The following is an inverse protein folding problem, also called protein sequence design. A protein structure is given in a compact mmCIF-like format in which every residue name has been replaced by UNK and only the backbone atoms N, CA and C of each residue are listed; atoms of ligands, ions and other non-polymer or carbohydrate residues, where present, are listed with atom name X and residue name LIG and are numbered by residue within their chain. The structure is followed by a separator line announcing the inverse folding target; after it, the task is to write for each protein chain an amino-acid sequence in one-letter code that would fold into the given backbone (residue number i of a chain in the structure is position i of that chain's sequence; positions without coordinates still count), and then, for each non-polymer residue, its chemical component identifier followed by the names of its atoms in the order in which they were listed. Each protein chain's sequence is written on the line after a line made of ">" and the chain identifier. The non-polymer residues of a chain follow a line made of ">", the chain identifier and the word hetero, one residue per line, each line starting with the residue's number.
data_IF_599075335463
#
_entry.id   IF_599075335463
#
_cell.length_a   1.000
_cell.length_b   1.000
_cell.length_c   1.000
_cell.angle_alpha   90.00
_cell.angle_beta   90.00
_cell.angle_gamma   90.00
#
_symmetry.space_group_name_H-M   'P 1'
#
loop_
_entity.id
_entity.type
_entity.pdbx_description
1 polymer ?
#
# COMPACT_ATOMS: atom_id res chain seq x y z
N UNK A 1 20.41 25.18 -5.56
CA UNK A 1 20.90 23.92 -5.07
C UNK A 1 21.41 24.51 -3.64
N UNK A 2 21.14 23.64 -2.96
CA UNK A 2 21.12 24.05 -0.89
C UNK A 2 22.83 23.65 -1.03
N UNK A 3 22.88 24.30 0.06
CA UNK A 3 24.23 24.83 0.88
C UNK A 3 24.68 23.01 1.05
N UNK A 4 23.99 22.57 2.07
CA UNK A 4 24.05 21.24 2.37
C UNK A 4 24.67 20.24 0.98
N UNK A 5 23.75 20.21 0.06
CA UNK A 5 24.09 19.54 -1.18
C UNK A 5 25.40 19.68 -1.51
N UNK A 6 25.67 21.07 -2.00
CA UNK A 6 27.23 21.61 -1.86
C UNK A 6 28.50 20.65 -0.83
N UNK A 7 28.41 20.99 0.34
CA UNK A 7 29.30 20.62 1.25
C UNK A 7 29.18 19.08 0.82
N UNK A 8 27.99 18.27 0.87
CA UNK A 8 28.23 16.99 0.64
C UNK A 8 28.72 16.57 -0.55
N UNK A 9 28.65 17.10 -1.76
CA UNK A 9 29.31 16.50 -3.53
C UNK A 9 30.70 16.75 -2.94
N UNK A 10 30.71 18.01 -1.96
CA UNK A 10 32.54 18.00 -2.40
C UNK A 10 33.27 17.06 -1.32
N UNK A 11 32.74 17.01 -0.81
CA UNK A 11 33.46 16.22 0.58
C UNK A 11 33.03 14.64 0.69
N UNK A 12 31.83 14.34 -0.23
CA UNK A 12 31.61 12.66 -0.35
C UNK A 12 31.38 12.13 -1.77
N UNK A 13 31.65 10.96 -1.96
CA UNK A 13 31.66 10.23 -3.56
C UNK A 13 30.16 10.04 -3.03
N UNK A 14 29.66 10.32 -4.62
CA UNK A 14 27.73 9.70 -4.87
C UNK A 14 27.90 8.08 -4.80
N UNK A 15 26.69 7.72 -3.89
CA UNK A 15 26.10 6.17 -4.67
C UNK A 15 26.22 5.98 -6.47
N UNK A 16 26.69 5.10 -6.48
CA UNK A 16 27.12 5.21 -7.94
C UNK A 16 25.39 4.52 -8.62
N UNK A 17 24.71 4.97 -9.75
CA UNK A 17 23.32 5.02 -10.37
C UNK A 17 23.57 3.36 -10.11
N UNK A 18 24.38 2.25 -10.83
CA UNK A 18 24.27 0.58 -11.00
C UNK A 18 24.15 0.07 -9.69
N UNK A 19 24.45 0.78 -8.46
CA UNK A 19 24.22 -0.12 -7.19
C UNK A 19 22.92 -0.51 -6.89
N UNK A 20 21.98 0.72 -7.38
CA UNK A 20 20.28 0.29 -7.30
C UNK A 20 19.85 -0.37 -8.71
N UNK A 21 20.24 -0.43 -9.69
CA UNK A 21 20.13 -1.07 -10.83
C UNK A 21 20.26 -2.53 -10.62
N UNK A 22 21.26 -2.78 -10.41
CA UNK A 22 22.15 -4.40 -9.98
C UNK A 22 20.97 -4.84 -8.66
N UNK A 23 20.43 -4.29 -7.74
CA UNK A 23 19.66 -4.62 -6.68
C UNK A 23 17.82 -4.81 -7.56
N UNK A 24 17.85 -3.73 -7.95
CA UNK A 24 16.41 -3.52 -9.04
C UNK A 24 16.36 -5.04 -9.47
N UNK A 25 17.28 -5.17 -10.56
CA UNK A 25 17.33 -6.44 -11.86
C UNK A 25 17.67 -7.38 -11.01
N UNK A 26 18.26 -7.80 -10.14
CA UNK A 26 18.02 -9.15 -8.95
C UNK A 26 16.97 -9.12 -8.71
N UNK A 27 16.17 -8.26 -8.04
CA UNK A 27 15.02 -8.35 -7.27
C UNK A 27 13.67 -8.75 -8.24
N UNK A 28 13.83 -8.55 -9.57
CA UNK A 28 12.32 -8.38 -10.50
C UNK A 28 12.80 -9.84 -10.88
N UNK A 29 14.14 -10.50 -11.36
CA UNK A 29 14.53 -11.75 -11.86
C UNK A 29 13.87 -12.94 -10.53
N UNK A 30 14.51 -12.37 -9.22
CA UNK A 30 13.85 -13.42 -8.26
C UNK A 30 12.33 -13.29 -8.54
N UNK A 31 11.48 -12.12 -8.28
CA UNK A 31 10.00 -12.62 -8.28
C UNK A 31 9.71 -13.26 -9.43
N UNK A 32 10.08 -12.85 -10.85
CA UNK A 32 9.96 -13.78 -12.05
C UNK A 32 10.11 -15.09 -11.75
N UNK A 33 11.40 -16.03 -11.04
CA UNK A 33 11.74 -16.99 -10.82
C UNK A 33 10.38 -17.59 -10.29
N UNK A 34 9.96 -16.69 -9.03
CA UNK A 34 9.51 -17.30 -8.17
C UNK A 34 7.87 -17.30 -8.54
N UNK A 35 7.57 -16.76 -9.37
CA UNK A 35 5.91 -16.44 -10.07
C UNK A 35 6.09 -17.79 -10.87
N UNK A 36 7.34 -17.67 -11.64
CA UNK A 36 7.43 -19.44 -12.80
C UNK A 36 7.28 -20.29 -11.97
N UNK A 37 8.13 -20.78 -11.00
CA UNK A 37 8.13 -21.99 -10.44
C UNK A 37 7.34 -22.60 -9.32
N UNK A 38 6.50 -21.35 -8.63
CA UNK A 38 5.53 -21.13 -7.59
C UNK A 38 4.15 -20.79 -8.46
N UNK A 39 3.71 -21.15 -9.59
CA UNK A 39 2.95 -20.74 -9.96
C UNK A 39 1.63 -21.52 -9.99
N UNK A 40 1.44 -22.68 -8.79
CA UNK A 40 0.45 -23.44 -8.29
C UNK A 40 -0.21 -22.33 -7.50
N UNK A 41 0.88 -21.93 -6.41
CA UNK A 41 0.79 -21.18 -5.18
C UNK A 41 0.64 -19.99 -5.13
N UNK A 42 0.97 -19.20 -6.13
CA UNK A 42 1.55 -17.43 -6.23
C UNK A 42 0.20 -17.17 -7.42
N UNK A 43 0.00 -18.13 -8.39
CA UNK A 43 -1.44 -17.68 -9.40
C UNK A 43 -0.96 -16.78 -10.19
N UNK A 44 0.04 -15.73 -9.94
CA UNK A 44 0.47 -14.58 -11.03
C UNK A 44 1.19 -14.88 -11.92
N UNK A 45 0.75 -14.76 -13.13
CA UNK A 45 1.98 -14.88 -14.34
C UNK A 45 2.69 -13.69 -14.14
N UNK A 46 4.42 -14.27 -14.93
CA UNK A 46 5.30 -13.74 -15.03
C UNK A 46 4.67 -12.01 -16.00
N UNK A 47 4.32 -11.60 -16.56
CA UNK A 47 3.92 -10.46 -17.60
C UNK A 47 3.05 -9.68 -15.94
N UNK A 48 2.09 -10.55 -15.12
CA UNK A 48 1.46 -9.59 -14.17
C UNK A 48 2.38 -8.56 -13.41
N UNK A 49 4.10 -9.26 -13.23
CA UNK A 49 5.05 -9.20 -12.36
C UNK A 49 5.37 -7.63 -12.67
N UNK A 50 5.94 -8.13 -14.39
CA UNK A 50 6.57 -6.74 -15.27
C UNK A 50 5.52 -5.44 -14.86
N UNK A 51 3.94 -5.52 -15.01
CA UNK A 51 3.36 -4.69 -15.21
C UNK A 51 2.91 -4.35 -13.36
N UNK A 52 3.48 -4.92 -12.48
CA UNK A 52 3.24 -4.53 -11.14
C UNK A 52 4.42 -3.42 -11.51
N UNK A 53 5.61 -3.65 -11.50
CA UNK A 53 6.69 -2.77 -11.68
C UNK A 53 6.85 -1.70 -12.52
N UNK A 54 6.17 -1.99 -13.25
CA UNK A 54 5.64 -0.74 -14.86
C UNK A 54 5.04 0.57 -14.19
N UNK A 55 4.26 -0.29 -13.06
CA UNK A 55 2.98 1.03 -12.51
C UNK A 55 3.76 1.49 -11.20
N UNK A 56 4.55 0.91 -10.34
CA UNK A 56 5.69 1.10 -9.47
C UNK A 56 6.78 2.00 -9.62
N UNK A 57 7.36 1.99 -11.04
CA UNK A 57 8.36 2.90 -11.27
C UNK A 57 7.39 4.30 -12.17
N UNK A 58 6.56 3.76 -12.85
CA UNK A 58 5.52 5.21 -13.07
C UNK A 58 4.91 6.10 -11.84
N UNK A 59 4.85 5.53 -10.41
CA UNK A 59 4.05 6.32 -9.63
C UNK A 59 4.61 6.44 -8.66
N UNK A 60 6.15 5.81 -8.35
CA UNK A 60 6.68 5.97 -7.20
C UNK A 60 7.13 8.24 -6.99
N UNK A 61 7.60 7.98 -8.75
CA UNK A 61 7.95 9.93 -8.54
C UNK A 61 6.95 10.57 -8.41
N UNK A 62 5.72 10.21 -8.90
CA UNK A 62 4.33 11.23 -8.71
C UNK A 62 4.09 11.19 -7.16
N UNK A 63 3.79 10.01 -6.93
CA UNK A 63 3.98 10.36 -5.09
C UNK A 63 4.71 11.10 -4.27
N UNK A 64 6.07 11.02 -4.47
CA UNK A 64 6.79 11.61 -4.14
C UNK A 64 7.13 12.74 -4.08
N UNK A 65 6.19 13.34 -5.10
CA UNK A 65 6.30 14.72 -5.22
C UNK A 65 5.17 15.05 -4.06
N UNK A 66 4.35 14.12 -4.20
CA UNK A 66 2.79 14.42 -3.20
C UNK A 66 3.03 14.60 -2.10
N UNK A 67 3.98 13.45 -1.30
CA UNK A 67 4.26 13.46 -0.16
C UNK A 67 5.41 14.67 0.46
N UNK A 68 5.78 14.86 -0.34
CA UNK A 68 7.21 15.74 -0.04
C UNK A 68 6.51 17.07 -0.05
N UNK A 69 5.69 17.30 -0.49
CA UNK A 69 4.54 18.42 -0.58
C UNK A 69 3.54 18.89 0.34
N UNK A 70 2.73 17.56 0.84
CA UNK A 70 1.47 17.16 1.42
C UNK A 70 2.14 16.56 2.83
N UNK A 71 3.26 15.61 2.84
CA UNK A 71 3.52 15.08 3.55
C UNK A 71 2.62 13.96 4.39
N UNK A 72 1.58 13.83 3.37
CA UNK A 72 0.46 12.52 2.80
C UNK A 72 1.21 11.79 1.91
N UNK A 73 0.93 10.22 2.30
CA UNK A 73 0.97 9.74 1.24
C UNK A 73 -0.49 8.91 0.82
N UNK A 74 -0.53 9.08 0.17
CA UNK A 74 -2.31 8.62 -0.86
C UNK A 74 -2.13 7.25 -1.14
N UNK A 75 -3.06 6.10 -0.40
CA UNK A 75 -2.89 4.32 -0.64
C UNK A 75 -3.43 4.45 -2.38
N UNK A 76 -2.35 3.93 -2.62
CA UNK A 76 -2.36 3.61 -4.05
C UNK A 76 -2.91 2.78 -4.35
N UNK A 77 -3.47 1.27 -3.49
CA UNK A 77 -3.27 -0.08 -2.96
C UNK A 77 -4.50 -0.25 -3.58
N UNK A 78 -5.41 0.18 -3.82
CA UNK A 78 -6.69 -0.10 -4.72
C UNK A 78 -6.93 0.17 -5.59
N UNK A 79 -6.23 1.39 -6.52
CA UNK A 79 -6.18 1.36 -7.93
C UNK A 79 -5.00 0.38 -8.74
N UNK A 80 -3.66 -0.82 -7.62
CA UNK A 80 -2.80 -1.73 -8.16
C UNK A 80 -4.38 -2.63 -8.27
N UNK A 81 -5.08 -2.91 -7.03
CA UNK A 81 -6.01 -4.27 -7.03
C UNK A 81 -7.31 -3.67 -7.87
N UNK A 82 -7.60 -2.77 -8.17
CA UNK A 82 -8.70 -2.60 -8.88
C UNK A 82 -8.16 -2.94 -10.46
N UNK A 83 -7.06 -2.63 -11.24
CA UNK A 83 -6.34 -2.36 -12.25
C UNK A 83 -6.46 -4.38 -12.50
N UNK A 84 -5.37 -4.92 -11.51
CA UNK A 84 -5.10 -6.41 -11.70
C UNK A 84 -5.97 -7.18 -11.56
N UNK A 85 -7.24 -6.93 -10.68
CA UNK A 85 -8.88 -7.59 -10.68
C UNK A 85 -9.64 -7.58 -11.78
N UNK A 86 -9.55 -6.61 -12.35
CA UNK A 86 -9.99 -6.74 -14.02
C UNK A 86 -9.47 -7.21 -15.07
N UNK A 87 -7.94 -6.97 -14.90
CA UNK A 87 -7.48 -7.64 -15.80
C UNK A 87 -7.31 -9.27 -15.99
N UNK A 88 -6.99 -9.89 -14.17
CA UNK A 88 -7.19 -10.96 -14.22
C UNK A 88 -7.79 -11.53 -12.86
N UNK A 89 -9.58 -11.27 -12.89
CA UNK A 89 -10.22 -12.20 -11.85
C UNK A 89 -9.74 -12.95 -11.35
N UNK A 90 -10.91 -13.49 -10.18
CA UNK A 90 -11.30 -14.78 -9.72
C UNK A 90 -9.97 -15.20 -8.49
N UNK A 91 -8.94 -14.25 -8.88
CA UNK A 91 -7.93 -15.22 -7.99
C UNK A 91 -7.22 -14.11 -6.83
N UNK A 92 -7.56 -14.40 -5.88
CA UNK A 92 -7.17 -13.01 -4.72
C UNK A 92 -5.59 -13.24 -4.25
N UNK A 93 -5.57 -14.55 -4.47
CA UNK A 93 -3.37 -14.85 -3.76
C UNK A 93 -2.67 -13.84 -4.99
N UNK A 94 -3.22 -13.84 -6.62
CA UNK A 94 -2.70 -13.25 -7.55
C UNK A 94 -2.59 -11.38 -7.36
N UNK A 95 -3.40 -11.15 -6.91
CA UNK A 95 -3.90 -9.88 -6.14
C UNK A 95 -3.70 -9.27 -5.03
N UNK A 96 -2.98 -10.19 -4.31
CA UNK A 96 -1.94 -10.04 -2.96
C UNK A 96 -0.78 -9.91 -3.34
N UNK A 97 -0.32 -10.35 -4.37
CA UNK A 97 1.07 -10.59 -4.96
C UNK A 97 1.54 -9.14 -5.58
N UNK A 98 0.49 -8.76 -6.60
CA UNK A 98 0.48 -8.02 -7.15
C UNK A 98 0.25 -6.08 -6.49
N UNK A 99 -0.38 -6.66 -5.48
CA UNK A 99 -0.68 -4.79 -4.20
C UNK A 99 1.26 -5.07 -3.82
N UNK A 100 1.69 -5.90 -3.52
CA UNK A 100 2.92 -6.16 -2.78
C UNK A 100 4.06 -5.51 -3.32
N UNK A 101 4.16 -5.62 -4.65
CA UNK A 101 5.24 -5.20 -6.06
C UNK A 101 4.74 -4.26 -5.71
N UNK A 102 3.50 -3.81 -6.24
CA UNK A 102 3.09 -2.35 -6.80
C UNK A 102 3.35 -1.33 -5.76
N UNK A 103 2.10 -1.47 -4.88
CA UNK A 103 2.32 -0.64 -3.65
C UNK A 103 3.36 -0.53 -2.41
N UNK A 104 3.59 -1.96 -2.26
CA UNK A 104 4.56 -1.79 -0.62
C UNK A 104 5.96 -1.41 -1.35
N UNK A 105 6.39 -2.04 -2.42
CA UNK A 105 7.65 -1.85 -2.72
C UNK A 105 7.77 -0.06 -3.39
N UNK A 106 6.21 0.67 -3.52
CA UNK A 106 6.61 1.96 -3.84
C UNK A 106 6.76 2.71 -2.57
N UNK A 107 6.26 1.92 -1.20
CA UNK A 107 6.31 2.33 0.00
C UNK A 107 7.71 2.44 0.73
N UNK A 108 7.93 1.10 -0.01
CA UNK A 108 9.82 1.33 0.95
C UNK A 108 10.90 1.88 0.03
N UNK A 109 10.26 2.44 -1.02
CA UNK A 109 11.15 3.47 -1.96
C UNK A 109 11.14 4.73 -1.11
N UNK A 110 10.01 5.33 -1.07
CA UNK A 110 9.42 6.59 -0.74
C UNK A 110 10.13 6.83 1.03
N UNK A 111 10.11 5.50 1.60
CA UNK A 111 10.64 5.91 3.25
C UNK A 111 12.35 5.37 2.99
N UNK A 112 13.10 5.36 1.99
CA UNK A 112 14.59 4.84 1.80
C UNK A 112 14.56 5.98 1.29
N UNK A 113 14.27 7.05 0.42
CA UNK A 113 14.46 8.26 0.38
C UNK A 113 14.15 9.38 1.33
N UNK A 114 13.46 9.00 2.27
CA UNK A 114 13.26 10.26 3.31
C UNK A 114 14.46 9.65 4.33
N UNK A 115 15.16 8.68 4.66
CA UNK A 115 16.13 8.67 4.94
C UNK A 115 17.31 9.14 4.20
N UNK A 116 17.54 8.99 3.24
CA UNK A 116 18.55 9.27 2.55
C UNK A 116 19.14 10.89 3.07
N UNK A 117 17.41 11.85 2.61
CA UNK A 117 17.55 13.01 2.58
C UNK A 117 17.73 13.27 4.57
N UNK A 118 17.17 12.87 5.24
CA UNK A 118 17.77 12.77 6.70
C UNK A 118 19.33 12.80 6.91
N UNK A 119 19.67 11.57 6.12
CA UNK A 119 21.21 11.19 6.08
C UNK A 119 22.07 12.65 5.30
N UNK A 120 21.24 13.24 4.31
CA UNK A 120 21.72 14.34 3.84
C UNK A 120 22.10 15.48 5.02
N UNK A 121 20.70 15.88 5.99
CA UNK A 121 21.29 17.00 7.29
C UNK A 121 21.94 16.39 7.97
N UNK A 122 22.30 15.18 8.86
CA UNK A 122 22.83 14.49 9.63
C UNK A 122 24.51 14.65 8.72
N UNK A 123 24.85 15.09 7.60
CA UNK A 123 25.86 14.89 7.08
C UNK A 123 26.83 13.52 6.84
N UNK A 124 26.15 12.35 6.97
CA UNK A 124 26.35 10.98 7.13
C UNK A 124 26.74 10.45 5.60
N UNK A 125 28.02 10.14 5.11
CA UNK A 125 28.54 9.69 3.85
C UNK A 125 27.32 8.66 3.43
N UNK A 126 26.91 9.20 2.50
CA UNK A 126 25.54 8.41 1.56
C UNK A 126 25.94 7.17 1.23
N UNK A 127 27.27 6.57 0.89
CA UNK A 127 27.39 4.71 0.52
C UNK A 127 27.72 4.12 1.49
N UNK A 128 27.74 4.87 3.58
CA UNK A 128 27.74 3.93 4.51
C UNK A 128 26.00 3.81 5.00
N UNK A 129 25.28 5.07 4.21
CA UNK A 129 23.71 5.08 4.51
C UNK A 129 23.14 3.60 3.60
N UNK A 130 23.63 4.10 2.29
CA UNK A 130 23.17 2.73 1.42
C UNK A 130 23.40 1.63 2.13
N UNK A 131 24.30 1.38 1.76
CA UNK A 131 25.06 0.25 3.06
C UNK A 131 24.45 -0.36 4.32
N UNK A 132 24.39 0.53 4.74
CA UNK A 132 23.36 0.30 5.85
C UNK A 132 22.01 -0.09 6.24
N UNK A 133 21.40 0.52 4.73
CA UNK A 133 19.95 0.10 4.73
C UNK A 133 20.00 -0.91 4.11
N UNK A 134 20.49 -1.36 3.36
CA UNK A 134 20.45 -2.66 2.50
C UNK A 134 20.22 -3.57 3.67
N UNK A 135 21.80 -3.58 4.44
CA UNK A 135 22.17 -5.25 5.12
C UNK A 135 20.92 -4.98 6.74
N UNK A 136 20.62 -3.58 6.81
CA UNK A 136 19.38 -3.60 7.64
C UNK A 136 17.86 -4.01 7.02
N UNK A 137 17.63 -4.20 5.88
CA UNK A 137 16.83 -4.59 5.51
C UNK A 137 16.66 -6.07 4.94
N UNK A 138 17.83 -6.33 5.04
CA UNK A 138 18.19 -8.27 4.93
C UNK A 138 17.84 -8.80 6.57
N UNK A 139 18.50 -7.75 7.13
CA UNK A 139 18.48 -8.61 8.72
C UNK A 139 17.08 -8.40 8.53
N UNK A 140 16.57 -7.59 8.76
CA UNK A 140 14.88 -7.03 8.79
C UNK A 140 13.99 -8.11 8.24
N UNK A 141 14.28 -8.60 7.15
CA UNK A 141 13.77 -9.90 6.27
C UNK A 141 13.40 -11.17 7.25
N UNK A 142 14.83 -11.27 6.86
CA UNK A 142 14.78 -12.51 8.31
C UNK A 142 14.31 -12.88 9.82
N UNK A 143 14.24 -11.78 10.00
CA UNK A 143 13.96 -11.70 11.83
C UNK A 143 12.41 -11.62 11.51
N UNK A 144 11.89 -11.12 10.80
CA UNK A 144 10.29 -10.76 10.51
C UNK A 144 9.78 -12.26 9.84
N UNK A 145 10.67 -12.86 8.94
CA UNK A 145 9.93 -14.39 8.28
C UNK A 145 10.06 -15.56 9.85
N UNK A 146 11.42 -15.57 10.26
CA UNK A 146 11.42 -16.64 11.50
C UNK A 146 10.69 -16.51 12.26
N UNK A 147 10.29 -14.94 12.73
CA UNK A 147 9.49 -14.75 13.61
C UNK A 147 8.12 -15.15 13.40
N UNK A 148 7.25 -14.72 12.02
CA UNK A 148 6.77 -15.36 11.38
C UNK A 148 6.07 -16.91 11.49
N UNK A 149 7.44 -17.60 11.17
CA UNK A 149 7.06 -18.69 11.01
C UNK A 149 6.92 -19.93 12.34
N UNK A 150 7.48 -19.06 13.50
CA UNK A 150 8.09 -19.23 14.93
C UNK A 150 6.56 -19.58 15.94
N UNK A 151 5.64 -18.11 15.32
CA UNK A 151 4.48 -17.81 15.52
C UNK A 151 3.72 -18.80 15.49
N UNK A 152 3.55 -18.78 13.98
CA UNK A 152 2.57 -19.87 13.30
C UNK A 152 3.05 -21.59 13.98
N UNK A 153 4.14 -21.52 14.40
CA UNK A 153 4.45 -23.22 14.90
C UNK A 153 4.30 -23.41 16.54
N UNK A 154 4.08 -22.36 16.90
CA UNK A 154 3.89 -22.07 18.35
C UNK A 154 2.26 -22.07 18.94
N UNK A 155 1.64 -21.35 18.35
CA UNK A 155 0.46 -20.96 18.80
C UNK A 155 -0.66 -22.01 17.83
N UNK A 156 -1.47 -22.67 18.15
CA UNK A 156 -2.60 -23.50 17.18
C UNK A 156 -3.58 -22.48 16.86
N UNK A 157 -4.20 -22.28 15.82
CA UNK A 157 -5.32 -21.84 14.76
C UNK A 157 -4.80 -20.14 15.24
N UNK A 158 -4.09 -19.82 15.06
CA UNK A 158 -3.60 -18.43 15.28
C UNK A 158 -4.78 -17.51 13.93
N UNK A 159 -5.18 -16.07 14.45
CA UNK A 159 -5.66 -15.22 13.80
C UNK A 159 -7.45 -16.44 13.98
N UNK A 160 -7.80 -17.19 14.73
CA UNK A 160 -9.25 -17.66 14.31
C UNK A 160 -9.71 -17.53 15.51
N UNK A 161 -10.40 -16.37 15.55
CA UNK A 161 -11.35 -15.83 16.91
C UNK A 161 -12.24 -17.33 17.14
N UNK A 162 -12.33 -17.97 16.82
CA UNK A 162 -13.69 -19.09 17.24
C UNK A 162 -13.10 -20.16 17.61
N UNK A 163 -11.51 -20.57 17.29
CA UNK A 163 -10.78 -21.27 18.26
C UNK A 163 -10.31 -20.94 19.18
N UNK A 164 -9.91 -19.91 19.52
CA UNK A 164 -8.96 -18.72 20.57
C UNK A 164 -9.56 -18.73 21.66
N UNK A 165 -8.98 -18.43 23.04
CA UNK A 165 -9.33 -18.43 23.96
C UNK A 165 -10.14 -16.98 24.01
N UNK A 166 -11.47 -16.34 24.70
CA UNK A 166 -11.83 -15.17 24.53
C UNK A 166 -11.28 -13.79 24.91
N UNK A 167 -10.40 -14.20 25.97
CA UNK A 167 -9.30 -13.31 26.24
C UNK A 167 -7.76 -13.23 25.19
N UNK A 168 -7.92 -13.88 24.09
CA UNK A 168 -6.79 -14.18 23.49
C UNK A 168 -6.64 -13.00 22.40
N UNK A 169 -5.52 -12.07 22.80
CA UNK A 169 -4.81 -10.80 21.89
C UNK A 169 -4.37 -10.97 20.47
N UNK A 170 -4.37 -12.54 20.07
CA UNK A 170 -3.84 -13.26 18.83
C UNK A 170 -4.81 -13.04 17.23
N UNK A 171 -5.49 -11.65 17.80
CA UNK A 171 -6.51 -11.95 16.33
C UNK A 171 -6.30 -11.01 15.02
N UNK A 172 -5.22 -10.89 15.05
CA UNK A 172 -4.24 -10.33 13.53
C UNK A 172 -5.32 -9.59 12.88
N UNK A 173 -6.15 -8.59 12.92
CA UNK A 173 -6.68 -7.39 12.47
C UNK A 173 -6.45 -7.01 11.06
N UNK A 174 -4.98 -6.82 10.95
CA UNK A 174 -4.19 -5.75 9.33
C UNK A 174 -4.30 -6.90 8.88
N UNK A 175 -3.68 -8.37 9.56
CA UNK A 175 -3.83 -9.47 7.97
C UNK A 175 -4.81 -9.68 7.77
N UNK A 176 -6.28 -10.00 8.22
CA UNK A 176 -7.59 -10.05 7.91
C UNK A 176 -8.21 -9.00 7.04
N UNK A 177 -8.04 -7.24 7.59
CA UNK A 177 -8.37 -6.50 6.47
C UNK A 177 -7.24 -6.75 5.06
N UNK A 178 -6.14 -7.13 4.98
CA UNK A 178 -5.17 -7.02 3.78
C UNK A 178 -6.10 -8.60 3.35
N UNK A 179 -6.35 -9.60 3.86
CA UNK A 179 -6.97 -10.89 3.19
C UNK A 179 -8.30 -10.46 2.47
N UNK A 180 -9.50 -9.57 3.11
CA UNK A 180 -10.02 -9.42 2.59
C UNK A 180 -10.25 -8.07 1.80
N UNK A 181 -9.44 -7.62 1.41
CA UNK A 181 -9.36 -6.56 0.58
C UNK A 181 -9.04 -7.36 -0.50
N UNK A 182 -8.31 -8.53 -0.54
CA UNK A 182 -7.77 -9.53 -1.95
C UNK A 182 -8.95 -10.40 -2.52
N UNK A 183 -10.22 -10.30 -1.36
CA UNK A 183 -11.36 -11.18 -1.97
C UNK A 183 -12.30 -10.02 -2.67
N UNK A 184 -12.74 -8.94 -2.02
CA UNK A 184 -13.17 -7.91 -2.91
C UNK A 184 -12.81 -7.83 -3.95
N UNK A 185 -10.99 -6.73 -4.24
CA UNK A 185 -10.91 -6.74 -5.46
C UNK A 185 -10.59 -8.05 -6.11
N UNK A 186 -10.15 -8.90 -5.75
CA UNK A 186 -9.40 -9.72 -6.08
C UNK A 186 -10.13 -11.11 -7.04
N UNK A 187 -10.85 -11.65 -5.91
CA UNK A 187 -11.46 -13.17 -5.71
C UNK A 187 -12.93 -12.76 -6.77
N UNK A 188 -13.85 -11.40 -6.14
CA UNK A 188 -15.08 -10.91 -6.85
C UNK A 188 -14.85 -10.29 -8.14
N UNK A 189 -13.92 -9.58 -7.77
CA UNK A 189 -13.23 -8.39 -8.88
C UNK A 189 -14.57 -7.25 -9.18
N UNK A 190 -13.54 -5.91 -9.68
CA UNK A 190 -14.11 -4.87 -9.73
C UNK A 190 -15.67 -4.88 -11.22
N UNK A 191 -15.69 -5.99 -11.46
CA UNK A 191 -16.38 -5.91 -12.78
C UNK A 191 -18.19 -6.46 -12.06
N UNK A 192 -17.91 -7.33 -10.88
CA UNK A 192 -19.14 -7.73 -10.65
C UNK A 192 -19.20 -6.60 -9.21
N UNK A 193 -18.64 -5.84 -8.50
CA UNK A 193 -18.97 -4.94 -7.62
C UNK A 193 -19.42 -3.63 -7.75
N UNK A 194 -18.19 -3.08 -8.79
CA UNK A 194 -18.26 -1.61 -9.53
C UNK A 194 -18.18 -1.83 -10.84
N UNK A 195 -18.90 -2.69 -11.63
CA UNK A 195 -19.29 -2.65 -13.04
C UNK A 195 -20.92 -2.89 -12.88
N UNK A 196 -21.56 -3.07 -14.19
CA UNK A 196 -22.71 -2.97 -14.82
C UNK A 196 -23.44 -3.70 -13.77
N UNK A 197 -22.93 -4.68 -13.43
CA UNK A 197 -23.60 -6.42 -12.20
C UNK A 197 -23.67 -5.63 -11.14
N UNK A 198 -23.34 -4.86 -10.62
CA UNK A 198 -23.11 -4.32 -9.46
C UNK A 198 -23.77 -3.39 -8.82
N UNK A 199 -24.14 -3.85 -7.75
CA UNK A 199 -25.10 -2.42 -6.99
C UNK A 199 -24.19 -1.38 -6.15
N UNK A 200 -22.74 -1.52 -6.48
CA UNK A 200 -21.79 -0.27 -6.12
C UNK A 200 -21.29 0.45 -7.73
N UNK A 201 -22.21 0.28 -8.85
CA UNK A 201 -21.45 1.48 -9.96
C UNK A 201 -20.90 2.62 -9.76
N UNK A 202 -22.39 3.29 -9.04
CA UNK A 202 -22.07 4.85 -8.85
C UNK A 202 -21.08 5.31 -7.82
N UNK A 203 -20.14 4.56 -7.31
CA UNK A 203 -18.59 4.72 -6.35
C UNK A 203 -17.53 4.72 -7.58
N UNK A 204 -17.82 4.10 -8.55
CA UNK A 204 -16.69 5.12 -9.93
C UNK A 204 -16.55 6.36 -10.36
N UNK A 205 -18.04 7.22 -10.17
CA UNK A 205 -18.21 8.23 -10.02
C UNK A 205 -17.18 9.21 -9.21
N UNK A 206 -16.85 8.65 -8.40
CA UNK A 206 -15.85 9.33 -7.04
C UNK A 206 -14.39 9.47 -7.72
N UNK A 207 -13.88 8.31 -8.47
CA UNK A 207 -13.13 8.66 -8.96
C UNK A 207 -12.49 9.87 -10.09
N UNK A 208 -13.90 9.57 -10.97
CA UNK A 208 -13.90 11.09 -11.60
C UNK A 208 -13.94 12.25 -11.33
N UNK A 209 -14.81 12.84 -10.09
CA UNK A 209 -15.00 13.37 -8.95
C UNK A 209 -13.61 14.03 -8.14
N UNK A 210 -12.65 12.71 -7.73
CA UNK A 210 -11.27 12.73 -7.46
C UNK A 210 -10.13 13.58 -8.44
N UNK A 211 -11.02 13.10 -9.54
CA UNK A 211 -9.62 13.68 -10.81
C UNK A 211 -10.15 15.34 -11.31
N UNK A 212 -11.20 15.79 -11.12
CA UNK A 212 -11.97 17.16 -11.35
C UNK A 212 -11.49 18.20 -9.97
N UNK A 213 -11.57 17.66 -8.67
CA UNK A 213 -11.25 18.03 -7.73
C UNK A 213 -9.91 19.31 -7.72
N UNK A 214 -8.68 18.14 -8.09
CA UNK A 214 -7.19 19.38 -8.18
C UNK A 214 -7.99 20.20 -9.54
N UNK A 215 -8.03 19.88 -10.14
CA UNK A 215 -8.42 20.89 -11.57
C UNK A 215 -9.09 22.21 -11.37
N UNK A 216 -10.43 21.77 -10.44
CA UNK A 216 -11.12 23.01 -10.04
C UNK A 216 -10.97 23.86 -9.37
N UNK A 217 -9.72 23.70 -7.98
CA UNK A 217 -8.67 24.29 -7.72
C UNK A 217 -8.19 25.27 -8.03
N UNK A 218 -7.15 24.78 -8.92
CA UNK A 218 -5.91 25.25 -9.92
C UNK A 218 -7.01 26.28 -10.83
N UNK A 219 -8.04 25.77 -11.16
CA UNK A 219 -8.87 27.29 -11.89
C UNK A 219 -9.28 27.77 -11.09
N UNK A 220 -9.29 28.07 -9.85
CA UNK A 220 -10.04 28.72 -8.59
C UNK A 220 -9.32 30.12 -8.56
N UNK A 221 -7.82 29.23 -8.07
CA UNK A 221 -6.52 30.02 -7.54
C UNK A 221 -5.89 30.66 -9.01
N UNK A 222 -6.49 30.57 -10.44
CA UNK A 222 -5.84 31.30 -11.50
C UNK A 222 -7.04 32.46 -11.74
N UNK A 223 -8.07 32.09 -11.38
CA UNK A 223 -9.37 33.40 -11.36
C UNK A 223 -9.43 34.65 -10.03
N UNK A 224 -8.98 34.02 -8.88
CA UNK A 224 -9.19 34.56 -7.90
C UNK A 224 -7.01 35.00 -7.05
N UNK A 225 -6.30 35.39 -8.13
CA UNK A 225 -5.47 35.45 -7.46
C UNK A 225 -4.65 36.38 -6.00
N UNK A 226 -5.80 37.07 -5.88
CA UNK A 226 -5.93 37.67 -4.26
C UNK A 226 -5.96 37.09 -3.28
N UNK A 227 -6.77 35.95 -3.12
CA UNK A 227 -7.18 34.60 -2.15
C UNK A 227 -5.53 33.79 -1.72
N UNK A 228 -4.87 34.10 -1.54
CA UNK A 228 -3.75 33.17 -1.45
C UNK A 228 -4.36 31.92 -0.24
N UNK A 229 -5.50 31.81 -0.33
CA UNK A 229 -5.57 30.15 0.63
C UNK A 229 -6.11 29.10 -0.38
N UNK A 230 -6.89 29.92 -1.80
CA UNK A 230 -6.93 28.70 -2.53
C UNK A 230 -5.99 28.21 -2.89
N UNK A 231 -4.73 28.73 -2.62
CA UNK A 231 -3.57 27.89 -3.33
C UNK A 231 -3.32 26.75 -2.63
N UNK A 232 -3.45 26.62 -0.81
CA UNK A 232 -3.57 25.84 0.06
C UNK A 232 -4.19 24.45 -0.09
N UNK A 233 -5.08 24.72 -0.76
CA UNK A 233 -6.35 23.39 -1.16
C UNK A 233 -5.93 21.91 -0.86
N UNK A 234 -5.33 21.06 -0.26
CA UNK A 234 -4.99 19.97 -1.15
C UNK A 234 -5.84 18.70 -0.91
N UNK A 235 -6.82 19.13 -2.08
CA UNK A 235 -8.31 17.94 -2.57
C UNK A 235 -7.98 16.23 -1.61
N UNK A 236 -6.71 15.68 -1.93
CA UNK A 236 -5.98 14.47 -1.60
C UNK A 236 -5.97 14.09 -0.25
N UNK A 237 -5.33 15.52 0.61
CA UNK A 237 -5.16 15.49 1.85
C UNK A 237 -6.75 15.28 2.41
N UNK A 238 -7.63 16.52 2.29
CA UNK A 238 -8.66 16.71 2.82
C UNK A 238 -9.93 15.09 2.76
N UNK A 239 -9.96 14.55 1.92
CA UNK A 239 -10.33 13.30 0.88
C UNK A 239 -9.75 11.84 1.82
N UNK A 240 -8.11 12.35 1.97
CA UNK A 240 -7.48 11.02 2.80
C UNK A 240 -7.70 11.02 4.02
N UNK A 241 -8.49 11.64 4.72
CA UNK A 241 -8.44 12.04 6.46
C UNK A 241 -8.95 10.50 6.80
N UNK A 242 -9.64 9.91 5.79
CA UNK A 242 -10.26 8.35 6.35
C UNK A 242 -9.67 7.04 5.99
N UNK A 243 -7.90 7.46 5.52
CA UNK A 243 -7.73 6.42 4.79
C UNK A 243 -6.75 5.67 5.77
N UNK A 244 -6.62 5.95 7.26
CA UNK A 244 -6.05 5.51 8.39
C UNK A 244 -7.09 5.34 9.32
N UNK A 245 -8.16 5.12 9.57
CA UNK A 245 -9.60 4.61 10.21
C UNK A 245 -8.83 3.13 10.53
N UNK A 246 -8.61 3.13 11.84
CA UNK A 246 -8.67 1.64 12.71
C UNK A 246 -9.62 0.41 12.20
N UNK A 247 -9.21 -0.71 11.96
CA UNK A 247 -9.92 -1.70 11.43
C UNK A 247 -11.28 -1.75 12.84
N UNK A 248 -12.41 -2.07 12.03
CA UNK A 248 -13.52 -1.90 12.93
C UNK A 248 -13.60 -3.44 13.02
N UNK A 249 -12.62 -3.16 14.24
CA UNK A 249 -13.19 -4.69 15.50
C UNK A 249 -14.60 -4.33 16.40
N UNK A 250 -15.30 -5.34 15.69
CA UNK A 250 -16.83 -5.30 16.41
C UNK A 250 -16.18 -6.16 17.91
N UNK A 251 -16.39 -4.97 18.52
CA UNK A 251 -16.50 -5.29 20.11
C UNK A 251 -17.36 -6.17 20.79
N UNK A 252 -17.14 -6.89 20.38
CA UNK A 252 -18.00 -8.57 21.00
C UNK A 252 -17.37 -8.97 22.29
N UNK A 253 -17.69 -8.57 23.48
CA UNK A 253 -17.38 -8.97 24.90
C UNK A 253 -16.82 -7.87 25.70
N UNK A 254 -17.32 -7.41 26.39
CA UNK A 254 -16.78 -6.79 27.69
C UNK A 254 -17.58 -5.07 27.95
N UNK A 255 -18.65 -5.34 28.54
CA UNK A 255 -19.58 -4.33 28.86
C UNK A 255 -19.54 -2.84 29.14
N UNK A 256 -20.98 -2.21 28.12
CA UNK A 256 -20.29 -0.97 28.04
C UNK A 256 -21.46 -0.15 26.90
N UNK A 257 -22.40 -0.58 26.68
CA UNK A 257 -23.84 -0.17 26.00
C UNK A 257 -23.49 1.73 25.32
N UNK A 258 -23.88 1.86 24.33
CA UNK A 258 -23.63 2.99 23.35
C UNK A 258 -24.13 2.15 21.42
N UNK A 259 -25.45 1.31 21.58
CA UNK A 259 -25.62 0.73 20.58
C UNK A 259 -26.31 1.98 19.14
N UNK A 260 -25.74 1.59 18.09
CA UNK A 260 -26.50 2.27 16.55
C UNK A 260 -26.94 0.48 16.26
N UNK A 261 -28.08 -0.40 16.36
CA UNK A 261 -28.03 -1.37 15.96
C UNK A 261 -29.29 -0.87 14.41
N UNK A 262 -28.21 -1.26 13.88
CA UNK A 262 -29.29 -1.48 12.22
C UNK A 262 -29.78 -2.89 12.06
N UNK A 263 -31.37 -3.05 11.64
CA UNK A 263 -31.77 -4.38 11.62
C UNK A 263 -31.21 -5.06 10.63
N UNK A 264 -30.87 -6.25 11.41
CA UNK A 264 -30.85 -7.60 10.09
C UNK A 264 -31.45 -7.98 9.16
N UNK A 265 -31.21 -9.19 8.03
CA UNK A 265 -32.17 -9.53 7.63
C UNK A 265 -33.07 -10.60 8.20
N UNK A 266 -34.36 -10.72 8.07
CA UNK A 266 -35.16 -12.24 8.35
C UNK A 266 -33.98 -13.27 7.74
N UNK A 267 -34.36 -14.58 9.10
CA UNK A 267 -34.14 -15.91 8.34
C UNK A 267 -35.00 -16.47 7.46
N UNK A 268 -34.65 -16.83 6.07
CA UNK A 268 -35.93 -17.82 5.21
C UNK A 268 -35.60 -19.28 5.97
N UNK A 269 -37.07 -19.74 5.75
CA UNK A 269 -37.25 -21.14 6.54
C UNK A 269 -36.93 -22.11 5.16
N UNK A 270 -36.53 -23.28 6.21
CA UNK A 270 -36.24 -24.44 5.22
C UNK A 270 -37.27 -24.72 4.02
N UNK A 271 -37.35 -25.37 2.99
CA UNK A 271 -38.05 -26.74 2.28
C UNK A 271 -36.93 -27.73 1.90
#
# INVERSE_FOLDING_TARGET
>A
MDIHTRIMKKNYKEVPMWWFLVILVINIALIVVISVYYNATVQLPWWGVLLACAIAVVFTPLIGVIVATTNQAPGLNVITEYVIGYIYPERPVANMCFKVYGYISMTQALTFIQDFKLGLYMKIPPRSMYMAQVLGTLVAVIVYTGTAWWLMAEIPHLCDKSLLPPDSEWTCPMDRVFFDASVIWGLVGPSRMFGDLGEYSNINWFFLLGAIAPFLVWLASKAFPAQKWISNIHFPVILGATAMMPPAIRAGSGGGTIGATAPGPNPCPPV
#
